data_IF_711212162807
#
_entry.id   IF_711212162807
#
_cell.length_a   1.000
_cell.length_b   1.000
_cell.length_c   1.000
_cell.angle_alpha   90.00
_cell.angle_beta   90.00
_cell.angle_gamma   90.00
#
_symmetry.space_group_name_H-M   'P 1'
#
loop_
_entity.id
_entity.type
_entity.pdbx_description
1 polymer ?
#
# COMPACT_ATOMS: atom_id res chain seq x y z
N UNK A 1 -15.22 -8.44 20.70
CA UNK A 1 -13.82 -7.69 21.12
C UNK A 1 -12.81 -9.30 20.25
N UNK A 2 -12.83 -10.26 20.04
CA UNK A 2 -12.02 -11.47 19.66
C UNK A 2 -12.08 -11.06 18.16
N UNK A 3 -13.27 -10.87 17.57
CA UNK A 3 -14.01 -10.81 16.11
C UNK A 3 -13.09 -9.17 16.01
N UNK A 4 -13.08 -8.50 16.44
CA UNK A 4 -12.60 -7.47 16.01
C UNK A 4 -11.33 -7.17 15.52
N UNK A 5 -10.45 -8.01 16.99
CA UNK A 5 -9.17 -8.26 16.22
C UNK A 5 -8.36 -8.99 15.44
N UNK A 6 -9.47 -9.66 15.11
CA UNK A 6 -9.48 -11.15 13.65
C UNK A 6 -9.81 -10.00 12.63
N UNK A 7 -10.69 -9.41 12.60
CA UNK A 7 -10.66 -8.00 11.46
C UNK A 7 -10.07 -7.35 10.90
N UNK A 8 -8.87 -6.35 12.40
CA UNK A 8 -7.99 -5.82 12.35
C UNK A 8 -6.88 -6.40 11.49
N UNK A 9 -6.46 -7.66 11.99
CA UNK A 9 -5.31 -8.21 11.26
C UNK A 9 -5.66 -8.59 10.19
N UNK A 10 -6.64 -9.34 10.25
CA UNK A 10 -7.06 -9.23 8.37
C UNK A 10 -6.73 -8.16 7.38
N UNK A 11 -7.78 -7.06 7.67
CA UNK A 11 -7.20 -5.71 7.14
C UNK A 11 -5.74 -5.44 6.65
N UNK A 12 -4.95 -5.21 8.03
CA UNK A 12 -3.59 -5.45 7.60
C UNK A 12 -3.23 -6.32 6.51
N UNK A 13 -3.49 -7.60 7.05
CA UNK A 13 -2.51 -8.26 6.25
C UNK A 13 -3.11 -8.32 4.47
N UNK A 14 -4.37 -7.90 4.24
CA UNK A 14 -4.87 -7.36 3.13
C UNK A 14 -4.46 -6.21 2.44
N UNK A 15 -4.32 -5.32 3.23
CA UNK A 15 -3.35 -4.18 2.45
C UNK A 15 -2.00 -4.23 2.48
N UNK A 16 -1.47 -4.87 3.54
CA UNK A 16 0.07 -4.93 2.76
C UNK A 16 0.27 -5.60 1.52
N UNK A 17 -0.58 -6.73 1.49
CA UNK A 17 -0.22 -7.63 0.59
C UNK A 17 -0.63 -7.34 -1.02
N UNK A 18 -1.78 -6.38 -0.44
CA UNK A 18 -2.34 -5.17 -1.53
C UNK A 18 -1.12 -4.58 -2.47
N UNK A 19 -0.57 -3.76 -1.58
CA UNK A 19 0.47 -2.82 -1.54
C UNK A 19 1.90 -3.63 -2.44
N UNK A 20 2.07 -4.66 -1.90
CA UNK A 20 3.51 -5.00 -2.24
C UNK A 20 3.35 -5.96 -3.67
N UNK A 21 1.76 -6.17 -3.85
CA UNK A 21 1.40 -7.21 -5.31
C UNK A 21 1.29 -5.81 -6.63
N UNK A 22 0.58 -4.23 -6.06
CA UNK A 22 0.56 -3.17 -6.55
C UNK A 22 2.27 -2.90 -7.59
N UNK A 23 2.86 -2.40 -6.65
CA UNK A 23 4.58 -1.92 -6.26
C UNK A 23 4.82 -3.55 -7.47
N UNK A 24 4.92 -4.88 -7.02
CA UNK A 24 5.80 -5.69 -7.88
C UNK A 24 5.07 -5.49 -9.43
N UNK A 25 3.95 -5.42 -9.72
CA UNK A 25 3.13 -4.99 -10.88
C UNK A 25 3.74 -4.30 -11.40
N UNK A 26 3.68 -2.88 -10.68
CA UNK A 26 3.93 -1.57 -11.68
C UNK A 26 5.51 -1.50 -12.14
N UNK A 27 6.27 -2.28 -11.24
CA UNK A 27 7.39 -2.19 -10.95
C UNK A 27 8.12 -2.97 -12.40
N UNK A 28 7.46 -4.49 -12.70
CA UNK A 28 7.38 -4.97 -14.08
C UNK A 28 7.18 -4.29 -15.14
N UNK A 29 5.60 -3.37 -15.07
CA UNK A 29 5.42 -2.81 -16.35
C UNK A 29 6.49 -1.71 -16.27
N UNK A 30 6.89 -0.91 -15.65
CA UNK A 30 7.94 0.39 -15.82
C UNK A 30 9.05 -0.96 -16.43
N UNK A 31 9.32 -1.51 -15.75
CA UNK A 31 10.99 -2.30 -16.30
C UNK A 31 10.65 -2.70 -18.28
N UNK A 32 9.29 -3.24 -18.24
CA UNK A 32 9.08 -3.66 -19.15
C UNK A 32 8.87 -2.49 -20.52
N UNK A 33 8.82 -1.21 -20.12
CA UNK A 33 8.33 0.08 -21.07
C UNK A 33 9.70 1.01 -20.84
N UNK A 34 11.06 0.65 -20.24
CA UNK A 34 12.36 0.64 -20.54
C UNK A 34 12.87 2.04 -19.55
N UNK A 35 11.55 2.35 -18.34
CA UNK A 35 12.00 3.13 -17.04
C UNK A 35 13.49 2.11 -16.46
N UNK A 36 14.30 3.33 -15.87
CA UNK A 36 15.08 2.63 -15.55
C UNK A 36 15.02 2.30 -14.37
N UNK A 37 15.63 1.11 -13.27
CA UNK A 37 15.82 0.29 -12.26
C UNK A 37 15.53 1.67 -11.07
N UNK A 38 16.48 2.78 -11.16
CA UNK A 38 16.84 3.63 -10.01
C UNK A 38 15.91 4.72 -10.23
N UNK A 39 14.67 4.88 -11.02
CA UNK A 39 13.41 5.58 -11.05
C UNK A 39 12.52 4.80 -10.72
N UNK A 40 12.35 3.45 -10.97
CA UNK A 40 11.20 2.50 -10.09
C UNK A 40 11.57 2.19 -8.76
N UNK A 41 12.43 2.32 -8.13
CA UNK A 41 12.91 2.09 -6.87
C UNK A 41 12.39 3.38 -5.73
N UNK A 42 13.04 4.35 -6.63
CA UNK A 42 12.78 6.23 -6.15
C UNK A 42 11.49 6.38 -5.92
N UNK A 43 10.48 6.17 -6.90
CA UNK A 43 9.07 6.77 -7.27
C UNK A 43 8.02 5.28 -6.68
N UNK A 44 8.55 4.33 -7.31
CA UNK A 44 6.94 2.99 -7.00
C UNK A 44 7.18 2.36 -5.77
N UNK A 45 8.31 2.16 -5.51
CA UNK A 45 8.66 1.47 -4.26
C UNK A 45 8.65 2.14 -3.33
N UNK A 46 9.15 3.80 -3.00
CA UNK A 46 8.67 4.79 -2.24
C UNK A 46 7.92 4.88 -1.82
N UNK A 47 6.66 4.96 -3.20
CA UNK A 47 4.97 5.35 -2.94
C UNK A 47 4.18 3.95 -2.29
N UNK A 48 4.80 3.12 -2.72
CA UNK A 48 4.30 1.80 -2.43
C UNK A 48 4.21 1.26 -1.27
N UNK A 49 5.16 1.64 -0.14
CA UNK A 49 5.54 1.07 0.89
C UNK A 49 4.61 1.93 1.99
N UNK A 50 4.14 3.37 1.68
CA UNK A 50 3.27 4.18 2.08
C UNK A 50 2.34 4.44 1.73
N UNK A 51 1.23 3.29 0.41
CA UNK A 51 0.05 2.83 0.58
C UNK A 51 -0.69 2.24 1.56
N UNK A 52 -0.46 1.21 2.46
CA UNK A 52 -0.73 1.33 3.44
C UNK A 52 -1.41 2.10 4.64
N UNK A 53 -0.61 3.39 4.72
CA UNK A 53 -0.52 4.17 5.70
C UNK A 53 -1.51 5.13 4.99
N UNK A 54 -1.53 5.68 4.13
CA UNK A 54 -2.11 6.75 3.29
C UNK A 54 -3.73 5.95 3.42
N UNK A 55 -4.04 4.48 3.04
CA UNK A 55 -5.00 3.93 3.22
C UNK A 55 -5.87 4.12 4.09
N UNK A 56 -5.47 4.05 5.33
CA UNK A 56 -5.72 4.16 6.71
C UNK A 56 -5.95 5.56 7.48
N UNK A 57 -4.92 6.70 6.31
CA UNK A 57 -4.64 7.73 7.24
C UNK A 57 -6.46 8.72 6.18
N UNK A 58 -6.23 8.02 4.93
CA UNK A 58 -7.22 8.98 4.27
C UNK A 58 -9.21 7.96 4.85
N UNK A 59 -8.94 6.81 5.13
CA UNK A 59 -10.04 6.72 5.88
C UNK A 59 -10.82 7.21 7.06
N UNK A 60 -9.52 7.17 8.15
CA UNK A 60 -9.37 7.69 9.70
C UNK A 60 -9.92 9.46 9.08
N UNK A 61 -9.33 10.17 8.35
CA UNK A 61 -10.03 11.34 7.48
C UNK A 61 -11.36 11.55 7.19
N UNK A 62 -11.83 10.74 6.18
CA UNK A 62 -13.17 10.64 5.59
C UNK A 62 -14.21 10.43 6.65
N UNK A 63 -14.22 9.29 7.71
CA UNK A 63 -14.51 8.96 8.76
C UNK A 63 -14.89 10.38 10.14
N UNK A 64 -13.89 10.77 9.95
CA UNK A 64 -13.95 12.63 10.85
C UNK A 64 -13.14 11.64 12.34
N UNK A 65 -12.63 10.64 12.06
CA UNK A 65 -11.67 10.04 13.28
C UNK A 65 -10.58 10.24 13.02
N UNK A 66 -9.87 11.78 13.37
CA UNK A 66 -8.70 12.32 13.31
C UNK A 66 -8.54 12.48 14.68
N UNK A 67 -8.79 11.46 15.67
CA UNK A 67 -8.38 11.93 17.02
C UNK A 67 -8.39 9.95 17.73
#
# INVERSE_FOLDING_TARGET
MLIDLLFVILGIVVLVKSADFLVESSSDLATKLGVSAVVVGAIIVGFGTSMPEMAVSTTAAVRGDMT
#
